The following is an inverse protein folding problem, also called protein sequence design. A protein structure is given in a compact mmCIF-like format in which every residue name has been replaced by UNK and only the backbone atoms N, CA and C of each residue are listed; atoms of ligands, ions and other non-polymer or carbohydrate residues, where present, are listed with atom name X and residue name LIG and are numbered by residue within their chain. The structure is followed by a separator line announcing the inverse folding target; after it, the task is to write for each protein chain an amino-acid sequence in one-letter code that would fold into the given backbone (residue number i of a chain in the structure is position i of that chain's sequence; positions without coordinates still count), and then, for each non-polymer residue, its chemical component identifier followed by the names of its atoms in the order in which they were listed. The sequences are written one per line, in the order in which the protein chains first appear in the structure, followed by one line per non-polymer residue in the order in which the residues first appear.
data_IF_638655810299
#
_entry.id   IF_638655810299
#
_cell.length_a   1.000
_cell.length_b   1.000
_cell.length_c   1.000
_cell.angle_alpha   90.00
_cell.angle_beta   90.00
_cell.angle_gamma   90.00
#
_symmetry.space_group_name_H-M   'P 1'
#
loop_
_entity.id
_entity.type
_entity.pdbx_description
1 polymer ?
#
# COMPACT_ATOMS: atom_id res chain seq x y z
N UNK A 1 54.72 65.00 -21.93
CA UNK A 1 53.68 64.26 -21.26
C UNK A 1 53.37 63.14 -20.18
N UNK A 2 53.15 63.22 -19.41
CA UNK A 2 53.37 61.89 -18.37
C UNK A 2 52.21 60.82 -18.04
N UNK A 3 52.15 59.83 -18.61
CA UNK A 3 51.28 58.85 -18.44
C UNK A 3 51.05 57.78 -17.32
N UNK A 4 50.16 58.79 -16.04
CA UNK A 4 50.64 57.78 -15.21
C UNK A 4 49.53 56.09 -15.17
N UNK A 5 50.23 54.83 -15.81
CA UNK A 5 49.87 53.42 -15.56
C UNK A 5 49.62 53.55 -14.09
N UNK A 6 48.00 53.06 -13.61
CA UNK A 6 47.74 52.33 -12.79
C UNK A 6 48.31 51.31 -12.62
N UNK A 7 49.51 50.53 -11.63
CA UNK A 7 49.50 49.40 -11.07
C UNK A 7 48.53 48.84 -10.85
N UNK A 8 48.11 47.47 -11.93
CA UNK A 8 47.17 46.18 -11.60
C UNK A 8 46.84 45.90 -9.79
N UNK A 9 46.71 46.01 -9.57
CA UNK A 9 45.96 45.47 -8.15
C UNK A 9 46.66 43.53 -7.70
N UNK A 10 47.51 43.74 -7.83
CA UNK A 10 48.11 41.97 -7.27
C UNK A 10 47.22 41.34 -6.58
N UNK A 11 47.38 41.94 -5.36
CA UNK A 11 46.58 41.85 -3.72
C UNK A 11 45.08 41.00 -4.09
N UNK A 12 44.33 41.70 -5.11
CA UNK A 12 42.63 41.29 -5.64
C UNK A 12 42.60 39.90 -5.95
N UNK A 13 44.02 38.59 -6.42
CA UNK A 13 44.22 37.85 -7.27
C UNK A 13 44.38 36.94 -6.00
N UNK A 14 45.31 37.27 -5.21
CA UNK A 14 45.79 36.56 -3.88
C UNK A 14 44.37 36.44 -2.95
N UNK A 15 43.44 37.82 -2.96
CA UNK A 15 42.68 37.58 -1.87
C UNK A 15 41.16 36.09 -2.56
N UNK A 16 41.82 36.21 -3.74
CA UNK A 16 40.38 35.50 -4.90
C UNK A 16 41.16 33.80 -4.85
N UNK A 17 42.18 33.84 -4.85
CA UNK A 17 42.85 32.34 -4.52
C UNK A 17 42.97 31.82 -3.02
N UNK A 18 43.15 32.88 -1.80
CA UNK A 18 42.83 32.27 -0.24
C UNK A 18 41.21 32.24 -0.17
N UNK A 19 40.07 32.72 -1.07
CA UNK A 19 39.00 32.79 -0.65
C UNK A 19 38.50 31.44 -0.90
N UNK A 20 39.31 30.94 -2.50
CA UNK A 20 38.66 29.46 -3.20
C UNK A 20 39.62 28.67 -2.62
N UNK A 21 40.51 28.97 -1.78
CA UNK A 21 41.62 27.45 -1.08
C UNK A 21 40.12 27.15 0.07
N UNK A 22 39.71 28.45 0.89
CA UNK A 22 39.40 28.16 2.04
C UNK A 22 37.99 27.73 1.96
N UNK A 23 37.36 28.07 0.78
CA UNK A 23 36.04 27.19 0.12
C UNK A 23 36.23 25.80 -0.11
N UNK A 24 37.19 25.60 -0.91
CA UNK A 24 37.78 24.24 -0.83
C UNK A 24 37.86 23.15 0.52
N UNK A 25 38.43 23.98 1.25
CA UNK A 25 38.89 23.40 2.58
C UNK A 25 37.52 23.20 3.60
N UNK A 26 36.35 24.05 3.04
CA UNK A 26 34.65 24.05 4.07
C UNK A 26 34.53 23.11 3.09
N UNK A 27 34.19 22.68 1.86
CA UNK A 27 33.89 21.59 0.97
C UNK A 27 34.58 20.57 1.68
N UNK A 28 35.71 20.26 1.69
CA UNK A 28 35.80 18.97 1.82
C UNK A 28 35.59 18.89 3.44
N UNK A 29 35.71 19.69 4.56
CA UNK A 29 34.82 19.37 5.71
C UNK A 29 34.02 18.65 5.65
N UNK A 30 32.89 19.42 4.90
CA UNK A 30 31.59 19.45 4.71
C UNK A 30 31.30 18.12 4.07
N UNK A 31 32.13 17.75 3.14
CA UNK A 31 31.75 16.24 2.31
C UNK A 31 32.37 15.12 3.31
N UNK A 32 33.62 15.63 4.51
CA UNK A 32 33.61 14.16 5.77
C UNK A 32 32.67 14.37 6.53
N UNK A 33 31.87 15.39 6.87
CA UNK A 33 31.06 15.19 8.06
C UNK A 33 29.48 15.22 7.21
N UNK A 34 29.53 15.28 5.90
CA UNK A 34 28.38 14.62 5.65
C UNK A 34 27.56 13.60 5.91
N UNK A 35 26.32 13.33 5.66
CA UNK A 35 25.35 11.93 6.03
C UNK A 35 25.82 10.73 4.96
N UNK A 36 26.83 10.66 3.95
CA UNK A 36 26.88 10.25 3.15
C UNK A 36 28.58 9.49 3.36
N UNK A 37 29.17 9.28 4.39
CA UNK A 37 30.84 9.30 4.55
C UNK A 37 30.37 7.45 4.22
N UNK A 38 31.46 6.69 4.24
CA UNK A 38 31.77 5.46 4.29
C UNK A 38 31.02 4.50 5.17
N UNK A 39 30.83 4.88 6.75
CA UNK A 39 30.78 4.92 7.77
C UNK A 39 28.90 4.90 7.37
N UNK A 40 28.00 5.66 7.10
CA UNK A 40 26.66 6.00 6.60
C UNK A 40 26.55 4.54 6.02
N UNK A 41 26.95 3.63 5.30
CA UNK A 41 27.17 2.84 4.08
C UNK A 41 26.35 1.58 5.05
N UNK A 42 27.10 1.45 6.28
CA UNK A 42 26.54 0.30 6.82
C UNK A 42 24.94 0.37 7.47
N UNK A 43 25.17 1.63 8.25
CA UNK A 43 23.95 2.03 8.81
C UNK A 43 22.70 2.04 8.25
N UNK A 44 22.69 2.53 6.25
CA UNK A 44 21.76 2.81 5.28
C UNK A 44 21.68 0.91 5.04
N UNK A 45 22.20 0.14 4.87
CA UNK A 45 22.35 -0.92 4.64
C UNK A 45 21.37 -1.60 5.46
N UNK A 46 21.96 -1.32 6.97
CA UNK A 46 21.22 -1.87 8.12
C UNK A 46 19.16 -1.44 7.97
N UNK A 47 19.04 -0.39 7.92
CA UNK A 47 17.87 0.41 7.99
C UNK A 47 16.69 0.15 6.64
N UNK A 48 17.76 -0.24 5.51
CA UNK A 48 17.15 -0.95 4.59
C UNK A 48 16.35 -2.30 4.46
N UNK A 49 17.42 -3.53 5.12
CA UNK A 49 17.04 -4.47 6.03
C UNK A 49 16.15 -4.48 6.65
N UNK A 50 16.19 -3.62 7.49
CA UNK A 50 15.02 -3.58 8.97
C UNK A 50 14.14 -2.88 7.97
N UNK A 51 13.71 -2.30 7.16
CA UNK A 51 12.47 -2.09 6.55
C UNK A 51 12.28 -3.21 5.54
N UNK A 52 13.14 -3.38 4.56
CA UNK A 52 12.83 -5.06 3.73
C UNK A 52 12.04 -6.04 4.94
N UNK A 53 12.59 -6.28 5.95
CA UNK A 53 11.47 -7.18 6.72
C UNK A 53 10.22 -6.50 7.35
N UNK A 54 10.11 -5.83 7.71
CA UNK A 54 8.83 -4.75 7.95
C UNK A 54 7.98 -5.17 6.88
N UNK A 55 8.17 -4.92 5.67
CA UNK A 55 7.64 -4.40 4.44
C UNK A 55 7.02 -6.27 4.25
N UNK A 56 7.54 -7.36 4.18
CA UNK A 56 7.79 -8.64 4.18
C UNK A 56 6.06 -9.23 5.61
N UNK A 57 6.97 -8.86 6.21
CA UNK A 57 5.81 -9.35 7.63
C UNK A 57 4.53 -8.67 7.07
N UNK A 58 4.77 -7.26 7.26
CA UNK A 58 3.26 -6.53 7.08
C UNK A 58 2.27 -7.37 5.58
N UNK A 59 3.56 -7.74 4.40
CA UNK A 59 2.73 -7.99 3.28
C UNK A 59 2.33 -9.84 3.69
N UNK A 60 3.07 -10.04 4.71
CA UNK A 60 2.26 -11.57 4.74
C UNK A 60 1.11 -11.39 5.72
N UNK A 61 0.93 -10.60 6.17
CA UNK A 61 -0.22 -10.62 6.84
C UNK A 61 -1.64 -9.79 6.02
N UNK A 62 -1.29 -9.29 5.84
CA UNK A 62 -1.87 -8.85 3.87
C UNK A 62 -2.60 -10.13 3.45
N UNK A 63 -2.08 -11.08 3.10
CA UNK A 63 -1.93 -11.99 2.34
C UNK A 63 -3.05 -13.06 3.25
N UNK A 64 -2.70 -13.51 4.30
CA UNK A 64 -3.51 -13.58 5.41
C UNK A 64 -4.94 -13.68 5.69
N UNK A 65 -4.94 -11.86 5.59
CA UNK A 65 -6.15 -11.32 5.55
C UNK A 65 -7.07 -11.60 4.15
N UNK A 66 -6.48 -11.38 3.29
CA UNK A 66 -7.17 -11.86 1.95
C UNK A 66 -7.41 -13.21 1.50
N UNK A 67 -6.56 -13.84 2.10
CA UNK A 67 -7.04 -15.13 2.36
C UNK A 67 -8.59 -15.24 2.70
N UNK A 68 -8.29 -15.45 4.31
CA UNK A 68 -9.62 -15.28 5.19
C UNK A 68 -10.85 -14.15 3.96
N UNK A 69 -10.49 -13.42 3.52
CA UNK A 69 -11.81 -12.31 3.07
C UNK A 69 -11.86 -13.45 1.73
N UNK A 70 -11.21 -14.14 0.96
CA UNK A 70 -11.73 -14.70 -0.53
C UNK A 70 -12.83 -16.29 -0.20
N UNK A 71 -12.65 -16.56 1.51
CA UNK A 71 -13.37 -17.22 1.91
C UNK A 71 -14.96 -16.80 1.85
N UNK A 72 -14.87 -15.79 2.97
CA UNK A 72 -15.99 -14.88 2.53
C UNK A 72 -16.71 -14.25 1.48
N UNK A 73 -16.08 -14.54 0.21
CA UNK A 73 -16.76 -13.73 -1.08
C UNK A 73 -18.33 -14.50 -1.32
N UNK A 74 -19.47 -13.39 -1.41
CA UNK A 74 -20.31 -13.49 -2.01
C UNK A 74 -20.69 -15.14 -2.69
N UNK A 75 -19.56 -15.42 -3.52
CA UNK A 75 -19.72 -16.26 -4.23
C UNK A 75 -19.51 -17.67 -4.42
N UNK A 76 -19.01 -18.04 -1.92
CA UNK A 76 -19.14 -19.14 -2.14
C UNK A 76 -19.16 -19.17 -0.84
N UNK A 77 -20.15 -17.88 0.34
CA UNK A 77 -20.21 -17.56 1.01
C UNK A 77 -21.75 -16.80 1.33
N UNK A 78 -22.99 -17.85 1.61
CA UNK A 78 -24.16 -17.33 1.65
C UNK A 78 -24.67 -15.76 2.98
N UNK A 79 -25.07 -14.82 2.20
CA UNK A 79 -25.12 -13.94 2.77
C UNK A 79 -26.04 -13.73 3.82
N UNK A 80 -26.95 -14.72 3.73
CA UNK A 80 -28.03 -15.22 4.61
C UNK A 80 -27.72 -15.52 6.26
N UNK A 81 -26.80 -16.16 6.25
CA UNK A 81 -25.84 -17.01 7.34
C UNK A 81 -25.21 -16.11 8.25
N UNK A 82 -24.64 -14.79 6.95
CA UNK A 82 -23.57 -13.75 8.14
C UNK A 82 -24.88 -12.83 8.48
N UNK A 83 -26.19 -12.91 8.49
CA UNK A 83 -27.12 -12.08 9.38
C UNK A 83 -27.11 -12.81 9.82
N UNK A 84 -27.47 -14.15 10.04
CA UNK A 84 -27.72 -15.22 11.24
C UNK A 84 -26.79 -14.89 12.44
N UNK A 85 -25.75 -15.45 12.22
CA UNK A 85 -23.89 -15.08 13.05
C UNK A 85 -24.01 -13.82 13.58
N UNK A 86 -24.19 -12.56 13.07
CA UNK A 86 -24.88 -11.46 13.49
C UNK A 86 -25.78 -11.34 14.63
N UNK A 87 -26.79 -11.48 14.18
CA UNK A 87 -27.74 -11.30 15.37
C UNK A 87 -27.59 -12.23 16.54
N UNK A 88 -27.17 -13.58 16.22
CA UNK A 88 -26.98 -14.72 17.50
C UNK A 88 -25.69 -13.75 18.20
N UNK A 89 -24.65 -13.13 17.69
CA UNK A 89 -23.74 -12.35 18.08
C UNK A 89 -24.28 -10.96 19.22
N UNK A 90 -24.92 -10.98 19.21
CA UNK A 90 -25.84 -9.24 19.20
C UNK A 90 -26.72 -10.00 20.52
N UNK A 91 -27.17 -10.96 20.60
CA UNK A 91 -27.92 -11.37 21.91
C UNK A 91 -29.59 -11.25 20.72
N UNK A 92 -29.68 -11.23 19.36
CA UNK A 92 -31.30 -10.55 18.79
C UNK A 92 -31.55 -11.95 18.56
N UNK A 93 -30.96 -13.16 18.82
CA UNK A 93 -31.31 -14.40 17.60
C UNK A 93 -32.00 -15.11 19.27
N UNK A 94 -33.06 -15.77 19.10
CA UNK A 94 -33.80 -17.04 19.60
C UNK A 94 -33.63 -17.89 19.74
N UNK A 95 -33.53 -19.12 20.22
CA UNK A 95 -33.41 -20.41 19.59
C UNK A 95 -34.95 -21.21 18.68
N UNK A 96 -35.79 -19.97 18.65
CA UNK A 96 -37.14 -20.37 18.06
C UNK A 96 -37.06 -19.36 16.56
N UNK A 97 -36.61 -18.62 16.32
CA UNK A 97 -37.00 -17.35 15.33
C UNK A 97 -36.98 -17.77 13.82
N UNK A 98 -37.67 -17.46 12.99
CA UNK A 98 -37.47 -18.24 11.83
C UNK A 98 -37.83 -16.51 10.68
N UNK A 99 -36.36 -16.00 10.25
CA UNK A 99 -36.20 -15.24 9.19
C UNK A 99 -36.58 -15.36 7.54
N UNK A 100 -37.80 -14.84 7.48
CA UNK A 100 -38.85 -14.72 6.36
C UNK A 100 -38.12 -13.45 5.38
N UNK A 101 -37.43 -13.69 4.60
CA UNK A 101 -37.38 -12.90 3.21
C UNK A 101 -38.49 -12.00 2.46
N UNK A 102 -38.39 -11.02 2.67
CA UNK A 102 -40.10 -10.26 2.31
C UNK A 102 -39.87 -9.38 1.16
N UNK A 103 -40.14 -9.61 0.18
CA UNK A 103 -40.57 -8.67 -1.27
C UNK A 103 -40.22 -7.04 -0.22
N UNK A 104 -39.74 -5.66 -0.40
CA UNK A 104 -39.82 -4.54 0.08
C UNK A 104 -41.57 -4.32 -0.85
N UNK A 105 -41.55 -4.57 -2.10
CA UNK A 105 -42.55 -3.88 -2.69
C UNK A 105 -43.89 -4.60 -2.39
N UNK A 106 -43.73 -5.75 -2.15
CA UNK A 106 -45.26 -6.49 -2.02
C UNK A 106 -45.50 -7.23 -0.89
N UNK A 107 -44.58 -7.31 0.15
CA UNK A 107 -44.82 -7.57 1.69
C UNK A 107 -44.89 -8.81 1.35
N UNK A 108 -44.45 -10.33 0.55
CA UNK A 108 -44.71 -11.65 0.31
C UNK A 108 -43.41 -12.31 0.82
N UNK A 109 -43.37 -13.39 1.41
CA UNK A 109 -42.40 -14.51 1.63
C UNK A 109 -41.68 -14.40 0.36
N UNK A 110 -40.20 -14.15 -0.11
CA UNK A 110 -39.62 -14.47 -0.93
C UNK A 110 -39.23 -15.56 -0.83
N UNK A 111 -40.12 -16.57 -1.03
CA UNK A 111 -39.34 -18.10 -1.81
C UNK A 111 -38.49 -18.60 -1.92
N UNK A 112 -37.27 -19.04 -1.40
CA UNK A 112 -35.64 -19.34 -2.41
C UNK A 112 -35.82 -19.19 -3.30
N UNK A 113 -35.49 -18.20 -3.76
CA UNK A 113 -33.98 -18.07 -4.78
C UNK A 113 -32.82 -19.33 -5.22
N UNK A 114 -33.47 -20.18 -4.78
CA UNK A 114 -32.37 -21.39 -5.03
C UNK A 114 -32.26 -22.66 -6.23
N UNK A 115 -32.62 -22.23 -7.35
CA UNK A 115 -33.63 -22.34 -8.45
C UNK A 115 -32.73 -21.73 -9.76
N UNK A 116 -31.91 -20.58 -9.94
CA UNK A 116 -31.64 -19.93 -11.31
C UNK A 116 -30.27 -20.11 -11.30
N UNK A 117 -29.24 -19.61 -10.81
CA UNK A 117 -27.62 -19.66 -10.91
C UNK A 117 -27.01 -21.20 -11.90
N UNK A 118 -27.05 -22.26 -11.15
CA UNK A 118 -26.71 -23.36 -11.59
C UNK A 118 -26.98 -23.99 -12.99
N UNK A 119 -28.25 -24.23 -13.16
CA UNK A 119 -28.73 -24.60 -14.33
C UNK A 119 -28.88 -23.64 -15.40
N UNK A 120 -28.66 -22.86 -14.86
CA UNK A 120 -28.85 -21.44 -16.75
C UNK A 120 -27.79 -21.24 -16.99
N UNK A 121 -26.53 -21.65 -16.50
CA UNK A 121 -25.09 -21.75 -16.67
C UNK A 121 -24.55 -22.91 -17.53
N UNK A 122 -25.06 -23.83 -17.25
CA UNK A 122 -25.29 -25.22 -17.79
C UNK A 122 -25.90 -25.51 -19.34
N UNK A 123 -26.92 -24.40 -19.49
CA UNK A 123 -27.74 -24.72 -19.93
C UNK A 123 -27.14 -24.06 -21.42
N UNK A 124 -26.49 -23.05 -21.10
CA UNK A 124 -25.72 -22.25 -22.15
C UNK A 124 -24.27 -22.82 -22.98
N UNK A 125 -23.51 -23.73 -21.85
CA UNK A 125 -22.96 -24.39 -21.81
C UNK A 125 -23.12 -25.74 -22.63
N UNK A 126 -24.16 -26.48 -22.79
CA UNK A 126 -24.65 -27.20 -23.45
C UNK A 126 -24.88 -27.17 -25.33
N UNK A 127 -25.59 -25.56 -25.29
CA UNK A 127 -25.95 -24.91 -26.28
C UNK A 127 -25.48 -25.05 -27.03
N UNK A 128 -23.95 -24.39 -26.93
CA UNK A 128 -22.50 -23.91 -27.89
C UNK A 128 -21.73 -25.15 -27.95
N UNK A 129 -21.87 -26.28 -27.43
CA UNK A 129 -21.06 -27.41 -27.99
C UNK A 129 -21.68 -28.73 -28.70
N UNK A 130 -22.84 -28.13 -29.48
CA UNK A 130 -24.09 -28.91 -30.51
C UNK A 130 -23.68 -28.58 -32.05
N UNK A 131 -23.11 -27.71 -32.19
CA UNK A 131 -22.56 -26.71 -33.88
C UNK A 131 -21.25 -27.33 -33.84
#
# INVERSE_FOLDING_TARGET
MSTRLKRPAFWRHLMITAGLAAFQGYLGYSFFTGQFGFESQDVLEAEIDELGAKSAALQAEIDSYRHRISLFKSSNLDPDLVSERARALLSMAQPGDIVVMVDPRTGKPVSGSGASSTTDQLTGIIEAGID
#
